data_IF_764403149036
#
_entry.id   IF_764403149036
#
_cell.length_a   1.000
_cell.length_b   1.000
_cell.length_c   1.000
_cell.angle_alpha   90.00
_cell.angle_beta   90.00
_cell.angle_gamma   90.00
#
_symmetry.space_group_name_H-M   'P 1'
#
loop_
_entity.id
_entity.type
_entity.pdbx_description
1 polymer ?
#
# COMPACT_ATOMS: atom_id res chain seq x y z
N UNK A 1 -4.50 16.15 -18.19
CA UNK A 1 -4.03 15.19 -17.80
C UNK A 1 -4.34 13.58 -17.02
N UNK A 2 -5.28 13.05 -17.19
CA UNK A 2 -6.02 12.37 -16.20
C UNK A 2 -5.30 10.66 -16.02
N UNK A 3 -4.95 10.82 -14.79
CA UNK A 3 -4.29 9.59 -13.84
C UNK A 3 -5.41 8.83 -13.68
N UNK A 4 -6.04 8.58 -14.59
CA UNK A 4 -7.32 7.23 -13.83
C UNK A 4 -6.60 6.09 -13.53
N UNK A 5 -5.86 5.33 -13.89
CA UNK A 5 -5.47 3.84 -12.86
C UNK A 5 -5.21 4.32 -11.85
N UNK A 6 -3.72 5.22 -11.65
CA UNK A 6 -3.28 6.05 -10.24
C UNK A 6 -4.30 6.21 -9.48
N UNK A 7 -5.57 7.14 -9.64
CA UNK A 7 -6.55 7.63 -8.60
C UNK A 7 -7.70 6.13 -8.40
N UNK A 8 -7.76 4.96 -9.41
CA UNK A 8 -8.06 3.83 -9.07
C UNK A 8 -7.55 2.95 -8.19
N UNK A 9 -5.75 2.65 -8.61
CA UNK A 9 -5.07 2.03 -7.08
C UNK A 9 -5.29 3.02 -5.73
N UNK A 10 -5.44 4.44 -5.78
CA UNK A 10 -5.52 5.47 -4.70
C UNK A 10 -6.54 5.21 -3.94
N UNK A 11 -7.92 4.38 -4.83
CA UNK A 11 -9.21 4.43 -4.14
C UNK A 11 -9.42 2.85 -3.47
N UNK A 12 -8.25 1.97 -4.31
CA UNK A 12 -8.51 0.68 -4.14
C UNK A 12 -7.46 0.88 -2.72
N UNK A 13 -6.70 1.48 -2.58
CA UNK A 13 -5.81 1.47 -0.92
C UNK A 13 -6.28 2.26 -0.20
N UNK A 14 -6.96 3.08 -0.77
CA UNK A 14 -8.18 4.03 0.71
C UNK A 14 -9.23 2.82 1.20
N UNK A 15 -10.03 2.26 0.11
CA UNK A 15 -10.35 0.89 0.70
C UNK A 15 -10.26 0.22 1.93
N UNK A 16 -8.73 -0.34 1.36
CA UNK A 16 -7.80 -1.35 2.02
C UNK A 16 -7.55 -0.99 3.48
N UNK A 17 -7.16 0.87 3.90
CA UNK A 17 -7.17 1.64 5.12
C UNK A 17 -8.30 1.22 5.75
N UNK A 18 -9.68 1.35 5.12
CA UNK A 18 -10.81 1.50 6.01
C UNK A 18 -10.63 0.13 6.38
N UNK A 19 -10.81 -0.98 5.94
CA UNK A 19 -10.64 -2.02 5.95
C UNK A 19 -10.01 -2.52 7.13
N UNK A 20 -8.53 -2.17 6.98
CA UNK A 20 -7.96 -2.00 8.03
C UNK A 20 -7.71 -1.71 9.40
N UNK A 21 -8.56 -0.25 9.74
CA UNK A 21 -8.96 0.44 10.82
C UNK A 21 -10.01 -0.32 10.86
N UNK A 22 -11.39 -1.04 10.41
CA UNK A 22 -12.38 -2.24 11.16
C UNK A 22 -12.09 -3.55 11.47
N UNK A 23 -11.00 -3.89 10.76
CA UNK A 23 -10.38 -5.15 11.13
C UNK A 23 -9.32 -5.00 11.27
N UNK A 24 -8.25 -4.28 12.39
CA UNK A 24 -7.19 -4.33 13.18
C UNK A 24 -6.28 -5.52 13.01
N UNK A 25 -7.13 -6.88 13.37
CA UNK A 25 -6.30 -7.95 13.54
C UNK A 25 -5.95 -8.78 12.39
N UNK A 26 -6.08 -8.10 11.52
CA UNK A 26 -6.33 -9.30 9.91
C UNK A 26 -5.32 -9.21 9.92
N UNK A 27 -3.76 -8.44 9.69
CA UNK A 27 -2.05 -8.81 9.66
C UNK A 27 -2.00 -9.42 10.50
N UNK A 28 -1.95 -9.67 11.51
CA UNK A 28 -1.51 -10.83 12.77
C UNK A 28 -1.92 -12.05 12.29
N UNK A 29 -3.08 -12.13 12.17
CA UNK A 29 -3.82 -12.95 11.28
C UNK A 29 -3.08 -13.92 10.52
N UNK A 30 -2.97 -12.56 9.13
CA UNK A 30 -2.73 -13.19 7.70
C UNK A 30 -1.30 -13.53 8.30
N UNK A 31 -0.25 -13.63 8.81
CA UNK A 31 1.11 -13.93 9.18
C UNK A 31 1.07 -14.76 10.12
N UNK A 32 -0.22 -15.49 10.92
CA UNK A 32 -0.06 -16.31 11.89
C UNK A 32 0.48 -15.83 12.76
N UNK A 33 0.22 -15.23 13.47
CA UNK A 33 1.10 -14.38 14.96
C UNK A 33 0.23 -15.14 16.03
N UNK A 34 1.53 -15.41 16.80
CA UNK A 34 0.95 -15.52 18.37
C UNK A 34 -0.21 -14.63 18.98
N UNK A 35 -0.99 -15.55 19.57
CA UNK A 35 -2.27 -14.59 20.26
C UNK A 35 -1.65 -13.36 20.99
N UNK A 36 -0.51 -13.55 21.72
CA UNK A 36 0.29 -12.44 22.40
C UNK A 36 0.97 -11.16 21.93
N UNK A 37 1.01 -11.27 20.46
CA UNK A 37 1.64 -10.52 19.82
C UNK A 37 0.13 -9.70 18.87
N UNK A 38 -1.00 -10.43 18.69
CA UNK A 38 -1.65 -9.81 17.78
C UNK A 38 -2.13 -7.96 18.60
N UNK A 39 -1.55 -7.33 19.51
CA UNK A 39 -1.77 -6.75 19.83
C UNK A 39 -1.21 -5.61 19.06
N UNK A 40 0.60 -5.96 19.09
CA UNK A 40 1.14 -5.20 18.01
C UNK A 40 0.94 -4.95 16.68
N UNK A 41 0.64 -6.33 16.27
CA UNK A 41 0.05 -5.92 14.98
C UNK A 41 -1.31 -5.23 14.53
N UNK A 42 -2.18 -5.28 15.42
CA UNK A 42 -3.21 -4.04 15.09
C UNK A 42 -2.54 -2.87 14.74
N UNK A 43 -1.91 -2.37 16.02
CA UNK A 43 -1.18 -0.88 16.50
C UNK A 43 -0.54 -1.14 14.91
N UNK A 44 -0.01 -2.04 14.40
CA UNK A 44 0.77 -1.52 12.71
C UNK A 44 -0.28 -1.62 11.96
N UNK A 45 -1.32 -1.84 11.76
CA UNK A 45 -2.63 -2.24 10.87
C UNK A 45 -2.93 -0.97 10.57
N UNK A 46 -3.27 -0.10 11.96
CA UNK A 46 -3.96 1.05 11.93
C UNK A 46 -3.12 2.34 11.79
N UNK A 47 -1.80 1.80 12.17
CA UNK A 47 -1.00 2.84 11.29
C UNK A 47 -0.94 3.06 9.98
N UNK A 48 -0.28 1.96 9.55
CA UNK A 48 -0.34 1.36 7.85
C UNK A 48 -2.00 2.22 7.26
N UNK A 49 -2.52 2.09 7.73
CA UNK A 49 -4.16 2.52 7.53
C UNK A 49 -4.37 3.83 7.56
N UNK A 50 -4.04 4.38 8.55
CA UNK A 50 -4.07 6.25 8.82
C UNK A 50 -2.94 6.72 7.43
N UNK A 51 -1.88 5.84 6.99
CA UNK A 51 -0.71 6.77 6.58
C UNK A 51 -1.23 6.48 5.32
N UNK A 52 -2.01 4.98 4.90
CA UNK A 52 -2.32 4.96 3.56
C UNK A 52 -3.58 5.84 2.74
N UNK A 53 -4.47 5.94 3.54
CA UNK A 53 -5.78 6.87 3.38
C UNK A 53 -5.13 8.52 3.53
N UNK A 54 -4.06 8.87 4.14
CA UNK A 54 -3.40 10.45 3.99
C UNK A 54 -2.91 10.51 2.89
N UNK A 55 -2.18 9.34 2.41
CA UNK A 55 -1.30 9.43 0.94
C UNK A 55 -2.58 9.02 -0.10
N UNK A 56 -3.50 8.15 -0.07
CA UNK A 56 -4.07 8.21 -1.10
C UNK A 56 -5.01 9.09 -1.11
N UNK A 57 -5.52 10.04 0.14
CA UNK A 57 -6.16 11.50 -0.22
C UNK A 57 -5.80 12.15 -1.32
N UNK A 58 -4.33 12.20 -1.44
CA UNK A 58 -3.78 13.04 -2.46
C UNK A 58 -3.47 12.18 -4.00
N UNK A 59 -3.42 11.04 -3.94
CA UNK A 59 -4.00 10.33 -5.20
C UNK A 59 -5.33 10.58 -6.08
N UNK A 60 -5.91 10.49 -5.05
CA UNK A 60 -7.70 10.58 -5.54
C UNK A 60 -8.48 12.21 -5.69
N UNK A 61 -7.68 12.94 -5.00
CA UNK A 61 -8.26 14.41 -4.81
C UNK A 61 -7.45 15.40 -5.71
N UNK A 62 -5.97 14.59 -5.67
CA UNK A 62 -5.43 16.17 -6.46
C UNK A 62 -5.53 15.99 -7.56
N UNK A 63 -5.54 17.58 -7.81
CA UNK A 63 -5.93 18.36 -9.06
C UNK A 63 -4.80 18.52 -10.27
N UNK A 64 -3.35 18.71 -9.42
CA UNK A 64 -2.21 18.42 -10.25
C UNK A 64 -1.46 17.16 -10.69
N UNK A 65 -1.02 16.77 -11.68
CA UNK A 65 -0.46 15.82 -11.89
C UNK A 65 0.51 15.37 -11.48
N UNK A 66 1.42 16.25 -10.92
CA UNK A 66 2.62 16.26 -10.02
C UNK A 66 2.00 15.62 -8.45
N UNK A 67 1.14 16.06 -7.93
CA UNK A 67 0.81 15.78 -6.70
C UNK A 67 0.17 14.26 -7.04
N UNK A 68 -0.55 13.75 -7.93
CA UNK A 68 -0.80 12.40 -8.25
C UNK A 68 -0.11 11.53 -8.54
N UNK A 69 1.16 11.83 -8.95
CA UNK A 69 2.57 11.79 -9.28
C UNK A 69 3.29 11.26 -8.05
N UNK A 70 3.64 12.70 -6.98
CA UNK A 70 3.98 12.19 -5.94
C UNK A 70 3.46 11.15 -4.75
N UNK A 71 1.85 11.13 -4.63
CA UNK A 71 1.41 10.22 -4.10
C UNK A 71 1.49 8.64 -4.61
N UNK A 72 1.31 8.21 -5.47
CA UNK A 72 2.02 7.16 -5.80
C UNK A 72 3.01 6.70 -6.01
N UNK A 73 4.52 7.79 -5.77
CA UNK A 73 5.27 7.20 -5.98
C UNK A 73 5.90 7.20 -4.32
N UNK A 74 5.29 7.73 -3.24
CA UNK A 74 4.90 7.42 -1.37
C UNK A 74 4.28 5.98 -1.57
N UNK A 75 3.56 5.84 -2.24
CA UNK A 75 2.73 4.55 -2.42
C UNK A 75 3.79 3.42 -2.65
N UNK A 76 4.68 3.12 -3.51
CA UNK A 76 5.29 2.51 -4.41
C UNK A 76 6.21 2.18 -3.17
N UNK A 77 7.21 3.21 -2.75
CA UNK A 77 8.48 3.34 -1.75
C UNK A 77 7.49 2.51 -0.37
N UNK A 78 6.39 3.02 -0.04
CA UNK A 78 5.78 2.37 1.37
C UNK A 78 5.59 0.91 1.30
N UNK A 79 4.81 0.17 0.15
CA UNK A 79 4.79 -1.22 -0.32
C UNK A 79 5.93 -1.48 -0.25
N UNK A 80 7.26 -1.34 -0.78
CA UNK A 80 8.58 -1.81 -0.95
C UNK A 80 9.02 -1.90 -0.07
N UNK A 81 9.02 -0.47 0.90
CA UNK A 81 9.82 -0.62 2.71
C UNK A 81 9.07 -1.24 3.23
N UNK A 82 7.78 -1.17 3.13
CA UNK A 82 7.02 -2.54 4.50
C UNK A 82 7.79 -3.81 4.70
N UNK A 83 7.66 -4.14 2.83
CA UNK A 83 8.08 -5.97 2.44
C UNK A 83 9.35 -6.18 3.03
N UNK A 84 10.11 -5.00 2.60
CA UNK A 84 11.90 -5.42 3.19
C UNK A 84 11.86 -5.54 4.67
N UNK A 85 11.21 -4.50 5.38
CA UNK A 85 11.00 -4.32 6.73
C UNK A 85 10.54 -5.64 7.64
N UNK A 86 9.53 -6.35 7.14
CA UNK A 86 8.32 -7.14 7.59
C UNK A 86 9.78 -8.56 6.91
N UNK A 87 9.69 -8.37 5.82
CA UNK A 87 10.73 -10.03 5.43
C UNK A 87 11.83 -9.93 6.34
N UNK A 88 12.93 -9.33 6.70
CA UNK A 88 13.95 -8.72 7.24
C UNK A 88 14.04 -9.46 8.91
N UNK A 89 12.73 -9.29 9.47
CA UNK A 89 12.15 -9.54 10.92
C UNK A 89 11.20 -10.59 10.78
N UNK A 90 11.12 -11.79 9.53
CA UNK A 90 10.36 -12.56 9.63
C UNK A 90 11.39 -14.03 9.60
N UNK A 91 10.99 -14.65 10.27
CA UNK A 91 12.04 -16.14 10.57
C UNK A 91 12.00 -17.20 9.72
N UNK A 92 10.06 -17.38 9.79
CA UNK A 92 9.67 -18.44 9.00
C UNK A 92 9.91 -17.84 7.11
N UNK A 93 10.21 -18.71 6.52
CA UNK A 93 10.39 -18.84 5.26
C UNK A 93 9.15 -18.40 3.79
N UNK A 94 8.02 -19.27 4.88
CA UNK A 94 6.71 -19.17 3.86
C UNK A 94 5.75 -18.06 4.12
N UNK A 95 6.25 -17.32 5.50
CA UNK A 95 5.42 -16.19 6.03
C UNK A 95 6.27 -15.37 5.69
N UNK A 96 7.57 -15.17 5.33
CA UNK A 96 8.50 -14.30 4.32
C UNK A 96 8.26 -13.97 2.96
N UNK A 97 8.14 -15.02 2.47
CA UNK A 97 7.37 -15.11 1.00
C UNK A 97 5.87 -14.64 0.76
N UNK A 98 4.90 -14.70 1.83
CA UNK A 98 3.76 -14.04 1.58
C UNK A 98 3.60 -12.57 2.11
N UNK A 99 4.69 -11.77 2.78
CA UNK A 99 5.06 -10.72 3.12
C UNK A 99 4.96 -10.22 1.61
N UNK A 100 6.51 -10.84 1.44
CA UNK A 100 6.98 -10.16 0.30
C UNK A 100 6.00 -10.23 -1.12
N UNK A 101 5.37 -11.34 -1.32
CA UNK A 101 4.20 -11.40 -2.43
C UNK A 101 3.21 -10.35 -2.48
N UNK A 102 2.69 -9.94 -1.16
CA UNK A 102 1.62 -8.75 -1.19
C UNK A 102 2.14 -7.74 -0.98
N UNK A 103 3.32 -7.04 -0.34
CA UNK A 103 4.20 -5.90 -0.47
C UNK A 103 4.26 -5.86 -1.88
N UNK A 104 5.20 -6.71 -2.56
CA UNK A 104 5.55 -6.01 -3.98
C UNK A 104 4.64 -6.44 -4.88
N UNK A 105 3.39 -7.39 -4.91
CA UNK A 105 2.57 -7.32 -5.40
C UNK A 105 1.86 -5.46 -5.74
N UNK A 106 1.62 -4.61 -4.74
CA UNK A 106 0.88 -3.66 -4.47
C UNK A 106 1.77 -2.57 -5.39
N UNK A 107 3.10 -2.54 -5.01
CA UNK A 107 4.05 -1.87 -5.42
C UNK A 107 3.90 -1.72 -6.62
N UNK A 108 4.43 -3.01 -7.25
CA UNK A 108 4.25 -3.21 -8.96
C UNK A 108 2.95 -3.00 -9.53
N UNK A 109 1.56 -3.20 -8.87
CA UNK A 109 0.59 -2.92 -9.48
C UNK A 109 0.41 -1.03 -9.40
N UNK A 110 1.03 -0.10 -8.38
CA UNK A 110 1.37 0.80 -8.29
C UNK A 110 1.73 1.76 -9.34
N UNK A 111 3.26 0.54 -10.02
CA UNK A 111 4.25 1.16 -10.45
C UNK A 111 3.57 1.44 -12.03
N UNK A 112 3.14 -0.10 -11.95
CA UNK A 112 2.38 -0.36 -13.70
C UNK A 112 1.15 0.99 -13.89
N UNK A 113 0.32 1.06 -13.01
CA UNK A 113 -0.49 2.05 -12.77
C UNK A 113 -0.32 3.45 -13.22
N UNK A 114 1.25 4.10 -12.53
CA UNK A 114 1.79 5.46 -12.79
C UNK A 114 2.68 5.68 -14.50
N UNK A 115 3.28 4.21 -14.50
CA UNK A 115 4.12 4.52 -16.01
C UNK A 115 3.12 4.65 -16.90
N UNK A 116 1.61 3.70 -17.05
CA UNK A 116 0.65 3.61 -17.75
C UNK A 116 0.17 4.98 -18.01
N UNK A 117 -0.21 5.59 -17.06
CA UNK A 117 -0.81 6.78 -17.07
C UNK A 117 0.08 7.98 -17.47
N UNK A 118 1.55 6.97 -16.98
CA UNK A 118 2.16 9.33 -17.57
C UNK A 118 2.14 8.91 -18.88
N UNK A 119 2.98 7.97 -19.67
CA UNK A 119 3.40 7.43 -20.77
C UNK A 119 1.55 8.50 -21.67
N UNK A 120 0.79 7.98 -21.44
CA UNK A 120 -0.54 8.78 -21.85
C UNK A 120 -0.78 9.94 -21.88
N UNK A 121 -0.11 10.52 -21.01
CA UNK A 121 -0.09 11.74 -20.66
C UNK A 121 1.04 13.37 -21.41
N UNK A 122 1.93 11.97 -21.55
CA UNK A 122 3.28 12.57 -22.57
C UNK A 122 3.04 12.51 -23.96
N UNK A 123 2.17 11.81 -24.80
CA UNK A 123 1.66 11.38 -25.80
C UNK A 123 0.50 12.57 -25.88
N UNK A 124 -0.20 13.26 -25.03
CA UNK A 124 -1.43 14.15 -25.16
C UNK A 124 -0.94 15.44 -25.33
#
# INVERSE_FOLDING_TARGET
>A
MTYKLSRLMSTATAGYGVFALVQPAHLGKAVEAPSSEIGAWEVLARTYAVRDLAISSFGMFGRSGRTVRTAMKLRILNDVGDGLVLAARTSDPDVRQKVLAVTMGWAALNTVALVVDSRRNDDD
#
